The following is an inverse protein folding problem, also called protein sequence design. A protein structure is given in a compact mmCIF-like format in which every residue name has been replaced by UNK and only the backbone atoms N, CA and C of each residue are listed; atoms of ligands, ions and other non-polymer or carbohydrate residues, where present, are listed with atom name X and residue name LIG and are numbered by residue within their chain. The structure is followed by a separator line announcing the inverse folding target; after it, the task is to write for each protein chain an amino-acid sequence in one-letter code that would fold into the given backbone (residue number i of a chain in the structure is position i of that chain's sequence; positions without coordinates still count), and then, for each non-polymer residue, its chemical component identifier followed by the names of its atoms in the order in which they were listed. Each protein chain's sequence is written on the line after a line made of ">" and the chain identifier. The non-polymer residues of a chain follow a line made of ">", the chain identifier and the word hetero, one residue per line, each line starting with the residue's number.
data_IF_086544274657
#
_entry.id   IF_086544274657
#
_cell.length_a   1.000
_cell.length_b   1.000
_cell.length_c   1.000
_cell.angle_alpha   90.00
_cell.angle_beta   90.00
_cell.angle_gamma   90.00
#
_symmetry.space_group_name_H-M   'P 1'
#
loop_
_entity.id
_entity.type
_entity.pdbx_description
1 polymer ?
#
# COMPACT_ATOMS: atom_id res chain seq x y z
N UNK A 1 15.62 -19.24 15.60
CA UNK A 1 14.82 -19.89 16.54
C UNK A 1 14.11 -19.18 17.80
N UNK A 2 12.72 -18.15 17.77
CA UNK A 2 12.35 -17.02 18.56
C UNK A 2 12.20 -15.80 18.41
N UNK A 3 10.71 -15.86 18.85
CA UNK A 3 9.27 -15.55 18.04
C UNK A 3 9.63 -13.97 18.15
N UNK A 4 8.41 -13.27 16.77
CA UNK A 4 8.03 -11.91 16.80
C UNK A 4 6.93 -11.78 18.21
N UNK A 5 6.93 -10.93 18.73
CA UNK A 5 6.07 -10.50 19.42
C UNK A 5 4.39 -9.72 18.58
N UNK A 6 3.28 -10.86 18.24
CA UNK A 6 1.98 -10.34 17.65
C UNK A 6 1.80 -8.73 18.79
N UNK A 7 1.58 -7.35 18.05
CA UNK A 7 1.24 -6.09 18.61
C UNK A 7 -0.33 -6.62 17.76
N UNK A 8 -1.15 -7.46 18.92
CA UNK A 8 -3.07 -7.53 18.44
C UNK A 8 -3.33 -6.22 18.87
N UNK A 9 -3.56 -5.50 17.90
CA UNK A 9 -4.40 -4.11 18.08
C UNK A 9 -5.77 -4.74 18.55
N UNK A 10 -5.60 -4.46 20.00
CA UNK A 10 -7.51 -4.89 20.33
C UNK A 10 -8.55 -3.81 19.11
N UNK A 11 -8.99 -4.33 18.46
CA UNK A 11 -10.31 -4.11 18.09
C UNK A 11 -11.25 -4.09 19.10
N UNK A 12 -11.63 -3.09 19.28
CA UNK A 12 -12.74 -2.85 20.26
C UNK A 12 -13.92 -3.51 19.61
N UNK A 13 -14.16 -4.70 20.18
CA UNK A 13 -15.34 -5.38 19.44
C UNK A 13 -16.68 -4.74 19.41
N UNK A 14 -17.05 -4.19 18.62
CA UNK A 14 -18.65 -3.27 18.67
C UNK A 14 -19.38 -4.19 19.09
N UNK A 15 -20.25 -4.62 20.17
CA UNK A 15 -21.08 -5.43 20.65
C UNK A 15 -22.34 -4.99 19.71
N UNK A 16 -22.88 -6.27 18.99
CA UNK A 16 -23.57 -6.04 18.30
C UNK A 16 -24.99 -6.94 18.51
N UNK A 17 -24.93 -6.84 20.14
CA UNK A 17 -26.02 -6.75 20.69
C UNK A 17 -27.14 -5.97 20.99
N UNK A 18 -26.94 -5.06 20.41
CA UNK A 18 -28.05 -3.90 20.37
C UNK A 18 -28.79 -3.57 19.19
N UNK A 19 -28.36 -4.31 18.09
CA UNK A 19 -29.39 -4.34 17.05
C UNK A 19 -30.78 -5.10 17.00
N UNK A 20 -31.02 -4.62 17.72
CA UNK A 20 -32.91 -4.98 17.59
C UNK A 20 -33.46 -5.33 16.17
N UNK A 21 -33.31 -6.55 16.10
CA UNK A 21 -34.11 -6.96 15.18
C UNK A 21 -35.47 -6.72 14.26
N UNK A 22 -35.41 -5.37 13.66
CA UNK A 22 -36.36 -5.03 12.40
C UNK A 22 -36.99 -5.94 11.65
N UNK A 23 -37.92 -7.14 12.54
CA UNK A 23 -38.41 -7.91 11.29
C UNK A 23 -39.40 -7.08 10.65
N UNK A 24 -38.83 -6.95 9.19
CA UNK A 24 -40.22 -6.42 8.38
C UNK A 24 -40.65 -7.75 7.67
N UNK A 25 -41.54 -8.46 7.90
CA UNK A 25 -42.36 -9.03 6.76
C UNK A 25 -42.12 -8.85 5.55
N UNK A 26 -42.36 -9.75 4.58
CA UNK A 26 -42.95 -9.20 3.09
C UNK A 26 -42.93 -8.29 2.64
N UNK A 27 -42.43 -7.97 1.79
CA UNK A 27 -42.31 -6.78 0.68
C UNK A 27 -40.93 -6.60 -0.62
N UNK A 28 -40.79 -7.05 -1.55
CA UNK A 28 -41.56 -7.18 -2.87
C UNK A 28 -40.74 -7.41 -3.50
N UNK A 29 -40.99 -7.98 -4.66
CA UNK A 29 -40.33 -8.48 -6.28
C UNK A 29 -39.02 -7.04 -6.50
N UNK A 30 -39.16 -6.13 -6.18
CA UNK A 30 -38.12 -4.66 -6.57
C UNK A 30 -36.63 -5.22 -5.68
N UNK A 31 -36.54 -6.27 -4.38
CA UNK A 31 -35.69 -6.44 -3.79
C UNK A 31 -34.72 -7.39 -4.63
N UNK A 32 -35.12 -8.13 -5.22
CA UNK A 32 -34.76 -9.39 -6.27
C UNK A 32 -34.03 -8.57 -7.53
N UNK A 33 -35.42 -7.78 -8.11
CA UNK A 33 -34.34 -7.37 -9.22
C UNK A 33 -33.18 -5.95 -8.82
N UNK A 34 -33.08 -5.22 -7.59
CA UNK A 34 -31.92 -4.57 -7.07
C UNK A 34 -30.87 -5.56 -6.88
N UNK A 35 -30.96 -6.93 -6.15
CA UNK A 35 -29.68 -7.85 -5.97
C UNK A 35 -29.78 -8.41 -7.30
N UNK A 36 -29.96 -8.23 -8.42
CA UNK A 36 -29.57 -9.01 -9.45
C UNK A 36 -28.89 -8.64 -9.68
N UNK A 37 -29.29 -6.48 -10.49
CA UNK A 37 -28.62 -5.51 -10.97
C UNK A 37 -27.16 -5.32 -10.30
N UNK A 38 -26.97 -5.65 -8.46
CA UNK A 38 -25.71 -5.50 -8.15
C UNK A 38 -24.95 -6.80 -8.36
N UNK A 39 -25.38 -8.23 -8.56
CA UNK A 39 -25.10 -9.20 -9.01
C UNK A 39 -24.28 -9.07 -10.11
N UNK A 40 -24.81 -8.60 -11.48
CA UNK A 40 -24.20 -8.14 -12.42
C UNK A 40 -23.09 -7.42 -12.60
N UNK A 41 -23.02 -6.48 -11.65
CA UNK A 41 -22.63 -5.62 -11.43
C UNK A 41 -21.42 -5.71 -10.95
N UNK A 42 -21.57 -6.68 -9.84
CA UNK A 42 -19.86 -7.70 -9.29
C UNK A 42 -19.55 -7.91 -10.32
N UNK A 43 -20.20 -9.30 -11.06
CA UNK A 43 -19.51 -10.16 -12.15
C UNK A 43 -18.74 -9.30 -13.28
N UNK A 44 -19.06 -8.23 -13.59
CA UNK A 44 -18.24 -7.33 -14.22
C UNK A 44 -17.22 -6.52 -13.97
N UNK A 45 -16.83 -6.86 -12.28
CA UNK A 45 -15.18 -6.67 -11.90
C UNK A 45 -14.84 -7.93 -11.53
N UNK A 46 -14.95 -8.70 -11.88
CA UNK A 46 -14.34 -10.02 -11.16
C UNK A 46 -13.67 -10.16 -12.51
N UNK A 47 -14.08 -10.17 -13.71
CA UNK A 47 -13.22 -10.35 -15.09
C UNK A 47 -12.48 -9.22 -16.05
N UNK A 48 -12.13 -8.05 -14.81
CA UNK A 48 -11.75 -7.23 -15.66
C UNK A 48 -10.68 -6.57 -14.60
N UNK A 49 -9.44 -7.67 -14.04
CA UNK A 49 -7.79 -7.04 -13.40
C UNK A 49 -6.89 -8.26 -13.45
N UNK A 50 -7.05 -8.82 -15.04
CA UNK A 50 -5.84 -9.00 -15.57
C UNK A 50 -5.49 -7.72 -15.72
N UNK A 51 -4.14 -7.16 -15.51
CA UNK A 51 -3.74 -5.71 -15.77
C UNK A 51 -4.00 -4.90 -14.36
N UNK A 52 -2.92 -4.88 -13.70
CA UNK A 52 -1.52 -4.85 -13.74
C UNK A 52 -0.68 -5.23 -12.55
N UNK A 53 0.62 -6.29 -13.05
CA UNK A 53 1.28 -6.78 -12.14
C UNK A 53 2.41 -4.94 -12.49
N UNK A 54 1.77 -3.86 -11.66
CA UNK A 54 3.18 -3.08 -12.02
C UNK A 54 4.44 -3.81 -11.21
N UNK A 55 5.29 -4.06 -12.16
CA UNK A 55 6.40 -4.49 -11.79
C UNK A 55 6.92 -3.88 -10.76
N UNK A 56 6.85 -3.74 -9.20
CA UNK A 56 7.45 -3.32 -8.10
C UNK A 56 8.91 -3.09 -9.15
N UNK A 57 9.15 -1.86 -9.68
CA UNK A 57 10.66 -1.37 -10.56
C UNK A 57 11.79 -1.31 -9.40
N UNK A 58 12.51 -2.75 -9.42
CA UNK A 58 13.45 -2.87 -8.92
C UNK A 58 14.41 -1.70 -8.76
N UNK A 59 14.77 -1.13 -7.22
CA UNK A 59 15.65 0.10 -7.23
C UNK A 59 16.99 -1.08 -7.29
N UNK A 60 18.31 -0.75 -8.04
CA UNK A 60 18.99 -0.55 -8.39
C UNK A 60 20.47 -0.51 -8.08
N UNK A 61 21.36 -1.02 -8.13
CA UNK A 61 22.77 0.21 -7.92
C UNK A 61 22.98 0.86 -9.11
N UNK A 62 23.18 2.21 -8.63
CA UNK A 62 23.40 3.28 -10.24
C UNK A 62 21.78 3.89 -10.44
N UNK A 63 20.86 3.62 -9.97
CA UNK A 63 19.62 4.13 -10.22
C UNK A 63 19.16 5.72 -9.66
N UNK A 64 18.70 5.98 -10.36
CA UNK A 64 18.17 7.85 -10.14
C UNK A 64 17.22 7.90 -9.58
N UNK A 65 16.93 8.57 -8.30
CA UNK A 65 15.93 8.75 -7.22
C UNK A 65 15.69 9.63 -7.13
N UNK A 66 14.51 10.26 -6.50
CA UNK A 66 14.09 11.51 -5.93
C UNK A 66 13.61 10.73 -4.53
N UNK A 67 13.85 11.64 -3.45
CA UNK A 67 13.66 11.54 -2.15
C UNK A 67 13.31 12.47 -1.39
N UNK A 68 12.16 12.37 -0.47
CA UNK A 68 11.80 13.61 0.37
C UNK A 68 12.92 13.87 1.42
N UNK A 69 13.54 15.06 1.31
CA UNK A 69 13.95 15.30 2.89
C UNK A 69 13.44 16.49 4.41
N UNK A 70 12.54 15.43 4.91
CA UNK A 70 11.82 16.33 5.73
C UNK A 70 12.67 17.19 6.22
N UNK A 71 13.64 17.19 7.02
CA UNK A 71 14.58 18.51 7.04
C UNK A 71 14.73 19.78 6.69
N UNK A 72 14.96 19.25 5.43
CA UNK A 72 15.15 20.01 4.39
C UNK A 72 14.03 21.31 3.49
N UNK A 73 12.59 19.80 3.98
CA UNK A 73 11.25 19.95 3.40
C UNK A 73 11.49 20.76 2.10
N UNK A 74 12.22 19.78 1.46
CA UNK A 74 12.35 19.54 -0.17
C UNK A 74 13.03 18.18 -0.62
N UNK A 75 12.65 17.65 -2.01
CA UNK A 75 12.60 16.79 -2.81
C UNK A 75 14.33 16.73 -3.23
N UNK A 76 14.84 15.55 -2.77
CA UNK A 76 16.15 15.98 -3.38
C UNK A 76 16.87 14.93 -3.92
N UNK A 77 17.44 14.79 -5.28
CA UNK A 77 17.64 13.59 -6.62
C UNK A 77 19.33 12.98 -5.71
N UNK A 78 19.27 11.92 -5.96
CA UNK A 78 20.40 11.35 -5.93
C UNK A 78 20.45 9.73 -6.57
N UNK A 79 21.87 9.20 -6.40
CA UNK A 79 22.37 8.04 -7.45
C UNK A 79 21.75 6.83 -6.27
N UNK A 80 21.36 5.80 -5.73
CA UNK A 80 21.44 4.87 -4.92
C UNK A 80 23.01 4.06 -5.37
N UNK A 81 23.44 3.64 -4.54
CA UNK A 81 24.89 3.90 -4.20
C UNK A 81 24.96 2.31 -3.68
N UNK A 82 24.14 2.00 -2.77
CA UNK A 82 23.98 0.53 -2.10
C UNK A 82 22.30 -0.01 -2.05
N UNK A 83 22.39 -1.17 -2.20
CA UNK A 83 20.86 -1.42 -2.57
C UNK A 83 20.86 -2.14 -1.11
N UNK A 84 19.34 -2.16 -0.77
CA UNK A 84 19.03 -2.82 0.75
C UNK A 84 19.41 -4.16 0.42
N UNK A 85 19.86 -4.47 1.82
CA UNK A 85 20.08 -6.09 2.38
C UNK A 85 18.58 -6.91 2.46
N UNK A 86 18.39 -7.97 2.37
CA UNK A 86 17.42 -8.32 2.51
C UNK A 86 16.61 -8.80 3.79
N UNK A 87 17.11 -7.33 4.69
CA UNK A 87 16.52 -7.57 5.64
C UNK A 87 16.31 -6.09 5.66
N UNK A 88 17.00 -5.25 4.98
CA UNK A 88 17.13 -3.51 5.53
C UNK A 88 15.71 -3.12 4.47
N UNK A 89 15.23 -1.99 5.13
CA UNK A 89 14.34 -1.96 4.22
C UNK A 89 14.89 0.10 3.63
N UNK A 90 16.18 -0.29 3.92
CA UNK A 90 16.82 1.39 3.71
C UNK A 90 17.76 0.83 2.46
N UNK A 91 18.56 2.31 1.97
CA UNK A 91 19.12 2.25 0.62
C UNK A 91 20.42 3.33 1.07
N UNK A 92 21.79 2.99 0.51
CA UNK A 92 22.86 4.09 0.26
C UNK A 92 22.01 5.17 -0.51
N UNK A 93 21.71 6.41 -0.66
CA UNK A 93 21.42 7.54 -2.05
C UNK A 93 22.86 8.35 -1.88
N UNK A 94 23.80 8.54 -2.73
CA UNK A 94 24.72 9.03 -2.46
C UNK A 94 23.72 10.65 -3.61
N UNK A 95 23.30 11.72 -3.14
CA UNK A 95 22.80 12.98 -3.72
C UNK A 95 23.85 13.72 -4.27
N UNK A 96 23.06 14.18 -5.25
CA UNK A 96 23.74 15.38 -6.36
C UNK A 96 24.12 16.42 -5.94
N UNK A 97 23.32 17.40 -4.75
CA UNK A 97 23.87 18.48 -4.37
C UNK A 97 24.55 19.00 -3.48
N UNK A 98 25.17 17.55 -2.81
CA UNK A 98 25.66 17.83 -1.29
C UNK A 98 26.89 16.67 -1.71
N UNK A 99 27.13 15.56 -2.43
CA UNK A 99 27.96 14.35 -3.05
C UNK A 99 27.65 13.78 -1.52
N UNK A 100 26.84 14.31 -0.46
CA UNK A 100 27.05 12.88 0.58
C UNK A 100 26.23 11.78 0.36
N UNK A 101 26.29 11.29 1.32
CA UNK A 101 25.54 9.75 1.09
C UNK A 101 24.93 9.60 2.37
N UNK A 102 23.57 9.54 2.20
CA UNK A 102 22.39 9.36 3.48
C UNK A 102 21.56 7.86 3.03
N UNK A 103 21.37 7.33 4.21
CA UNK A 103 20.32 5.91 4.06
C UNK A 103 19.00 6.41 4.21
N UNK A 104 18.14 6.08 3.10
CA UNK A 104 16.77 6.65 2.73
C UNK A 104 16.12 4.83 2.79
N UNK A 105 15.21 5.51 3.45
CA UNK A 105 13.37 4.06 3.37
C UNK A 105 13.10 4.13 2.16
N UNK A 106 13.09 2.70 1.31
CA UNK A 106 12.89 2.50 -0.31
C UNK A 106 11.06 3.06 -0.33
N UNK A 107 10.56 3.26 0.88
CA UNK A 107 9.15 3.30 0.93
C UNK A 107 9.14 5.03 0.33
N UNK A 108 10.05 5.75 0.64
CA UNK A 108 10.00 7.31 0.76
C UNK A 108 11.40 7.55 -0.59
N UNK A 109 11.65 7.14 -1.45
CA UNK A 109 12.32 6.75 -2.97
C UNK A 109 10.97 7.13 -4.04
N UNK A 110 11.11 7.68 -4.71
CA UNK A 110 10.77 7.22 -6.23
C UNK A 110 11.45 7.85 -7.20
N UNK A 111 11.64 6.37 -7.95
CA UNK A 111 12.33 6.13 -9.23
C UNK A 111 12.12 7.31 -10.32
N UNK A 112 13.55 8.00 -10.94
CA UNK A 112 13.41 8.78 -12.02
C UNK A 112 13.92 7.50 -13.32
N UNK A 113 12.76 7.67 -14.23
CA UNK A 113 12.94 7.10 -15.71
C UNK A 113 13.79 7.72 -16.19
#
# INVERSE_FOLDING_TARGET
>A
MGNCIEGRTKADKIDLRSMKAVKRKETSALFSELTKRANERAMLKSQTKRQKKQGQDSIEHGSLVVTYDEGRTKWRKGNVVQCPGPNSCKTAVRFESTMAVDYVSVEDMHLIR
#
